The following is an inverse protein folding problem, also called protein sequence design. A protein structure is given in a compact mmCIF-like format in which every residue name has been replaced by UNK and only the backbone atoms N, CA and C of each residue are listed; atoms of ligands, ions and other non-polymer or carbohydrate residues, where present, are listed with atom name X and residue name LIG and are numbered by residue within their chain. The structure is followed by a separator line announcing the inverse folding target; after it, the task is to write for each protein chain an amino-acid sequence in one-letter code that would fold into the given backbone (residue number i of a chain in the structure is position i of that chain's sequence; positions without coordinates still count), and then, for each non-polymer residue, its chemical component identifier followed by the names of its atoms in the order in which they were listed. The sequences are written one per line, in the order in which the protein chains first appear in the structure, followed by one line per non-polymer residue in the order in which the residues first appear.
data_IF_753394193919
#
_entry.id   IF_753394193919
#
_cell.length_a   1.000
_cell.length_b   1.000
_cell.length_c   1.000
_cell.angle_alpha   90.00
_cell.angle_beta   90.00
_cell.angle_gamma   90.00
#
_symmetry.space_group_name_H-M   'P 1'
#
loop_
_entity.id
_entity.type
_entity.pdbx_description
1 polymer ?
#
# COMPACT_ATOMS: atom_id res chain seq x y z
N UNK A 1 -0.89 -4.94 2.96
CA UNK A 1 -0.20 -5.33 1.59
C UNK A 1 -0.95 -3.72 0.94
N UNK A 2 -2.46 -3.31 1.18
CA UNK A 2 -2.87 -2.14 0.81
C UNK A 2 -2.52 -1.22 1.80
N UNK A 3 -2.01 -0.93 2.98
CA UNK A 3 -1.80 0.01 3.56
C UNK A 3 0.16 0.42 3.16
N UNK A 4 0.36 -0.62 2.76
CA UNK A 4 1.98 -0.68 2.76
C UNK A 4 1.97 0.29 1.11
N UNK A 5 1.27 -0.02 0.41
CA UNK A 5 1.33 0.56 -0.88
C UNK A 5 0.91 2.10 -0.75
N UNK A 6 -0.34 2.35 0.01
CA UNK A 6 -0.37 3.64 0.83
C UNK A 6 0.20 4.23 1.21
N UNK A 7 1.04 3.47 2.02
CA UNK A 7 2.07 4.55 2.72
C UNK A 7 3.46 4.73 1.88
N UNK A 8 3.46 3.83 1.00
CA UNK A 8 4.61 4.34 0.36
C UNK A 8 4.13 5.88 -0.91
N UNK A 9 2.83 5.03 -1.42
CA UNK A 9 2.35 6.64 -2.32
C UNK A 9 2.31 7.90 -1.44
N UNK A 10 2.70 7.56 -0.68
CA UNK A 10 2.61 9.29 0.03
C UNK A 10 3.69 9.52 0.84
N UNK A 11 4.92 8.81 0.51
CA UNK A 11 6.49 8.56 1.29
C UNK A 11 6.49 8.89 3.04
N UNK A 12 5.06 8.11 3.37
CA UNK A 12 5.06 8.64 4.69
C UNK A 12 5.77 7.23 5.83
N UNK A 13 6.91 8.48 6.53
CA UNK A 13 8.19 7.60 7.31
C UNK A 13 7.28 6.57 8.74
N UNK A 14 6.38 7.44 9.32
CA UNK A 14 5.63 6.93 10.12
C UNK A 14 5.01 5.38 9.99
N UNK A 15 3.77 5.60 8.81
CA UNK A 15 3.06 4.90 8.96
C UNK A 15 4.42 3.57 8.38
N UNK A 16 4.49 3.94 6.89
CA UNK A 16 5.72 2.87 6.53
C UNK A 16 6.09 1.89 7.35
N UNK A 17 7.09 2.94 8.21
CA UNK A 17 7.83 1.48 9.30
C UNK A 17 6.83 1.16 10.31
N UNK A 18 5.32 1.64 10.83
CA UNK A 18 4.89 0.79 11.49
C UNK A 18 3.97 -0.23 10.22
N UNK A 19 3.62 0.01 9.41
CA UNK A 19 2.61 -0.81 8.64
C UNK A 19 3.60 -2.07 8.36
N UNK A 20 5.40 -1.69 7.90
CA UNK A 20 6.00 -2.92 7.89
C UNK A 20 6.33 -4.00 8.78
N UNK A 21 6.67 -3.07 9.91
CA UNK A 21 6.46 -4.07 10.96
C UNK A 21 5.03 -4.62 11.80
N UNK A 22 4.28 -5.04 11.47
CA UNK A 22 2.93 -5.35 11.21
C UNK A 22 2.82 -6.03 10.64
N UNK A 23 2.92 -5.85 9.15
CA UNK A 23 2.91 -6.90 7.70
C UNK A 23 3.73 -7.98 7.73
N UNK A 24 4.97 -7.78 8.54
CA UNK A 24 5.57 -9.02 8.81
C UNK A 24 5.54 -10.04 10.15
N UNK A 25 5.02 -9.21 10.88
CA UNK A 25 4.20 -9.90 12.14
C UNK A 25 2.73 -11.05 11.46
N UNK A 26 2.30 -10.37 10.39
CA UNK A 26 1.13 -11.20 10.04
C UNK A 26 1.76 -12.20 8.78
N UNK A 27 2.88 -12.25 8.35
CA UNK A 27 3.83 -13.44 7.39
C UNK A 27 3.47 -13.10 6.04
N UNK A 28 3.07 -11.70 5.47
CA UNK A 28 3.50 -10.46 4.34
C UNK A 28 4.97 -11.20 4.34
N UNK A 29 5.02 -11.59 2.89
CA UNK A 29 6.50 -12.53 2.67
C UNK A 29 7.59 -10.70 2.33
N UNK A 30 8.63 -11.24 2.76
CA UNK A 30 9.94 -9.95 3.11
C UNK A 30 9.78 -9.46 1.14
N UNK A 31 9.90 -10.27 0.01
CA UNK A 31 10.10 -9.70 -1.39
C UNK A 31 8.95 -8.66 -1.45
N UNK A 32 7.70 -9.17 -1.25
CA UNK A 32 6.34 -8.44 -1.47
C UNK A 32 6.23 -6.73 -0.72
N UNK A 33 6.92 -6.65 0.04
CA UNK A 33 7.02 -5.77 1.14
C UNK A 33 8.29 -4.93 0.50
N UNK A 34 9.55 -5.73 -0.36
CA UNK A 34 10.35 -5.19 -0.77
C UNK A 34 10.36 -4.47 -2.46
N UNK A 35 9.15 -5.22 -2.96
CA UNK A 35 8.95 -5.03 -4.29
C UNK A 35 7.74 -3.34 -3.74
N UNK A 36 7.23 -3.38 -3.05
CA UNK A 36 6.06 -1.84 -2.61
C UNK A 36 7.44 -0.74 -2.18
N UNK A 37 8.09 -1.51 -1.93
CA UNK A 37 9.20 -0.26 -1.11
C UNK A 37 9.71 0.55 -2.19
N UNK A 38 10.35 -0.02 -3.01
CA UNK A 38 11.70 -0.07 -3.46
C UNK A 38 11.08 0.07 -5.36
N UNK A 39 9.47 0.20 -5.66
CA UNK A 39 8.83 0.30 -6.80
C UNK A 39 8.74 -0.34 -7.92
N UNK A 40 9.63 -1.75 -7.46
CA UNK A 40 9.74 -2.99 -8.79
C UNK A 40 8.09 -3.55 -9.54
N UNK A 41 8.51 -3.82 -10.14
CA UNK A 41 7.92 -4.57 -10.78
C UNK A 41 6.87 -5.95 -9.66
N UNK A 42 5.73 -6.00 -10.23
CA UNK A 42 5.01 -7.13 -9.48
C UNK A 42 5.04 -8.45 -10.17
N UNK A 43 6.21 -8.71 -11.12
CA UNK A 43 6.64 -10.09 -11.60
C UNK A 43 6.60 -10.96 -10.54
N UNK A 44 6.15 -12.47 -10.55
CA UNK A 44 6.22 -13.26 -9.90
C UNK A 44 5.63 -13.56 -8.52
N UNK A 45 4.77 -12.26 -8.18
CA UNK A 45 3.70 -12.14 -7.18
C UNK A 45 2.67 -12.73 -7.53
N UNK A 46 2.04 -13.39 -6.64
CA UNK A 46 0.08 -13.98 -6.68
C UNK A 46 -0.99 -13.03 -7.23
N UNK A 47 -1.72 -13.10 -7.86
CA UNK A 47 -2.12 -12.51 -9.03
C UNK A 47 -2.91 -10.92 -8.16
N UNK A 48 -3.89 -12.02 -7.03
CA UNK A 48 -4.51 -10.83 -6.04
C UNK A 48 -3.25 -9.89 -5.20
N UNK A 49 -2.05 -10.29 -5.11
CA UNK A 49 -1.49 -9.22 -4.36
C UNK A 49 -0.49 -8.06 -5.30
N UNK A 50 0.07 -8.79 -6.42
CA UNK A 50 0.43 -7.88 -7.42
C UNK A 50 -0.85 -6.71 -8.21
N UNK A 51 -2.45 -7.43 -7.96
CA UNK A 51 -3.38 -6.83 -8.17
C UNK A 51 -3.69 -5.87 -7.27
N UNK A 52 -3.40 -6.07 -6.09
CA UNK A 52 -4.10 -5.08 -5.08
C UNK A 52 -2.46 -3.66 -5.24
N UNK A 53 -1.33 -3.83 -5.28
CA UNK A 53 -0.50 -3.37 -5.31
C UNK A 53 -0.54 -2.50 -7.11
N UNK A 54 -0.44 -3.05 -7.92
CA UNK A 54 -0.39 -2.12 -9.29
C UNK A 54 -2.06 -1.43 -9.72
N UNK A 55 -3.13 -1.93 -8.34
CA UNK A 55 -4.01 -0.62 -8.22
C UNK A 55 -3.76 0.59 -7.54
N UNK A 56 -3.32 0.14 -6.22
CA UNK A 56 -2.83 1.76 -5.71
C UNK A 56 -2.12 2.57 -6.18
N UNK A 57 -0.62 1.82 -6.95
CA UNK A 57 -0.10 2.46 -7.84
C UNK A 57 -0.80 3.33 -8.49
N UNK A 58 -1.42 2.80 -9.19
CA UNK A 58 -2.44 3.88 -10.28
C UNK A 58 -3.07 4.38 -9.76
N UNK A 59 -4.00 4.28 -8.70
CA UNK A 59 -4.85 5.21 -8.06
C UNK A 59 -4.20 6.42 -7.63
N UNK A 60 -3.14 6.54 -6.89
CA UNK A 60 -2.32 6.94 -6.07
C UNK A 60 -1.38 8.07 -7.41
N UNK A 61 -0.80 7.29 -7.52
CA UNK A 61 0.48 7.76 -8.64
C UNK A 61 -0.03 8.55 -9.87
N UNK A 62 -1.14 7.61 -10.30
CA UNK A 62 -1.56 8.62 -12.02
C UNK A 62 -3.14 8.67 -11.90
N UNK A 63 -3.48 8.91 -10.52
CA UNK A 63 -5.35 9.25 -10.33
C UNK A 63 -6.43 8.60 -10.95
N UNK A 64 -5.36 7.51 -11.79
CA UNK A 64 -6.28 6.50 -12.40
C UNK A 64 -6.04 5.49 -12.72
N UNK A 65 -7.05 4.59 -13.18
CA UNK A 65 -7.26 3.17 -12.58
C UNK A 65 -7.27 2.69 -14.49
N UNK A 66 -6.73 2.06 -14.78
CA UNK A 66 -7.02 1.67 -15.95
C UNK A 66 -7.86 0.11 -16.08
N UNK A 67 -8.89 0.45 -17.45
CA UNK A 67 -10.06 -0.54 -17.66
C UNK A 67 -9.87 -2.05 -17.02
N UNK A 68 -8.20 -2.11 -17.96
CA UNK A 68 -8.21 -3.98 -17.72
C UNK A 68 -7.82 -4.16 -16.26
N UNK A 69 -6.96 -3.12 -15.56
CA UNK A 69 -6.75 -3.48 -14.36
C UNK A 69 -7.58 -3.63 -13.65
N UNK A 70 -8.79 -2.42 -13.79
CA UNK A 70 -10.55 -2.61 -12.90
C UNK A 70 -10.67 -3.68 -13.23
N UNK A 71 -11.05 -4.26 -14.47
CA UNK A 71 -11.21 -5.43 -14.51
C UNK A 71 -11.19 -6.79 -13.94
N UNK A 72 -10.03 -6.49 -14.01
CA UNK A 72 -8.99 -7.63 -13.23
C UNK A 72 -8.91 -7.70 -12.27
N UNK A 73 -9.43 -6.24 -11.27
CA UNK A 73 -9.55 -6.33 -9.66
C UNK A 73 -10.82 -6.86 -9.44
N UNK A 74 -12.28 -6.74 -10.45
CA UNK A 74 -13.36 -6.70 -9.97
C UNK A 74 -13.73 -8.02 -10.62
N UNK A 75 -13.16 -8.92 -10.93
CA UNK A 75 -12.86 -10.47 -11.01
C UNK A 75 -12.47 -11.49 -10.15
N UNK A 76 -11.20 -10.80 -9.19
CA UNK A 76 -10.52 -11.17 -8.50
C UNK A 76 -11.50 -10.82 -6.68
N UNK A 77 -11.58 -9.91 -6.94
CA UNK A 77 -12.36 -9.54 -5.31
C UNK A 77 -14.07 -9.40 -5.36
N UNK A 78 -14.92 -9.33 -6.68
CA UNK A 78 -15.87 -8.88 -6.80
C UNK A 78 -16.16 -7.64 -6.23
N UNK A 79 -17.23 -6.89 -6.22
CA UNK A 79 -18.10 -5.75 -6.09
C UNK A 79 -17.54 -5.38 -4.89
N UNK A 80 -18.30 -5.66 -3.87
CA UNK A 80 -18.28 -5.34 -2.44
C UNK A 80 -16.78 -5.46 -1.70
N UNK A 81 -15.72 -6.74 -2.11
CA UNK A 81 -14.49 -6.72 -1.94
C UNK A 81 -13.02 -5.70 -2.39
N UNK A 82 -13.98 -5.32 -3.52
CA UNK A 82 -13.36 -4.14 -4.51
C UNK A 82 -13.40 -2.70 -3.70
N UNK A 83 -14.85 -2.61 -3.12
CA UNK A 83 -15.19 -1.25 -2.66
C UNK A 83 -14.23 -1.57 -1.27
N UNK A 84 -14.48 -2.45 -0.53
CA UNK A 84 -13.72 -2.39 0.70
C UNK A 84 -11.96 -2.10 0.78
N UNK A 85 -11.68 -2.56 -0.41
CA UNK A 85 -10.07 -2.33 -0.80
C UNK A 85 -9.86 -0.44 -1.02
N UNK A 86 -10.67 -0.57 -1.60
CA UNK A 86 -10.56 1.43 -2.06
C UNK A 86 -10.85 2.16 -0.81
N UNK A 87 -11.91 1.43 0.27
CA UNK A 87 -12.10 2.03 1.30
C UNK A 87 -10.91 2.06 2.47
N UNK A 88 -9.88 0.56 2.16
CA UNK A 88 -9.15 0.89 3.23
C UNK A 88 -7.61 1.85 2.83
N UNK A 89 -7.73 1.39 1.60
CA UNK A 89 -6.79 2.35 0.78
C UNK A 89 -7.04 3.56 1.14
N UNK A 90 -8.27 4.65 1.40
CA UNK A 90 -8.77 6.10 1.81
C UNK A 90 -8.78 5.73 2.49
N UNK A 91 -8.81 5.51 4.09
CA UNK A 91 -8.29 5.54 5.26
C UNK A 91 -7.03 5.74 5.30
N UNK A 92 -6.29 4.81 5.03
CA UNK A 92 -4.94 5.17 5.23
C UNK A 92 -3.98 6.72 4.10
N UNK A 93 -4.83 6.46 3.10
CA UNK A 93 -4.45 8.14 3.09
C UNK A 93 -4.29 9.49 3.50
N UNK A 94 -6.00 9.10 4.13
CA UNK A 94 -6.15 10.13 5.29
C UNK A 94 -4.94 10.21 6.37
N UNK A 95 -5.06 9.22 7.05
CA UNK A 95 -4.14 8.72 8.27
C UNK A 95 -2.47 9.82 7.38
N UNK A 96 -2.42 9.58 6.40
CA UNK A 96 -0.81 9.57 5.88
C UNK A 96 -1.18 11.38 5.87
N UNK A 97 -2.56 11.90 5.36
CA UNK A 97 -2.47 13.24 5.58
C UNK A 97 -2.29 13.58 6.76
N UNK A 98 -2.39 13.48 8.06
CA UNK A 98 -2.65 13.92 9.20
C UNK A 98 -1.14 13.64 9.74
N UNK A 99 -0.51 12.29 9.42
CA UNK A 99 0.50 12.65 9.95
C UNK A 99 1.98 13.52 9.68
N UNK A 100 1.42 13.84 7.89
CA UNK A 100 2.45 14.49 7.66
C UNK A 100 1.87 16.42 7.68
N UNK A 101 1.11 16.67 7.75
CA UNK A 101 0.49 17.62 8.16
C UNK A 101 0.96 18.26 9.99
N UNK A 102 1.13 17.30 10.73
CA UNK A 102 1.52 17.39 12.04
C UNK A 102 2.82 17.00 12.19
N UNK A 103 3.72 16.82 11.33
CA UNK A 103 5.14 16.41 11.37
C UNK A 103 5.35 15.15 12.22
N UNK A 104 4.29 13.76 11.98
CA UNK A 104 4.66 13.06 13.52
C UNK A 104 5.81 11.87 12.97
N UNK A 105 6.53 12.41 14.53
CA UNK A 105 7.60 11.28 14.06
C UNK A 105 7.61 9.94 14.34
N UNK A 106 8.85 9.31 14.20
CA UNK A 106 8.28 7.57 14.76
C UNK A 106 8.69 8.11 16.17
N UNK A 107 8.42 6.91 17.28
CA UNK A 107 8.73 6.78 18.79
C UNK A 107 10.18 6.56 18.68
N UNK A 108 10.87 7.08 20.10
CA UNK A 108 11.94 7.07 20.36
C UNK A 108 12.55 5.91 19.81
N UNK A 109 14.14 5.90 19.67
CA UNK A 109 14.53 4.54 18.98
C UNK A 109 13.77 3.57 17.77
N UNK A 110 13.27 4.42 17.50
CA UNK A 110 12.71 3.68 16.30
C UNK A 110 13.27 3.85 15.10
N UNK A 111 13.74 2.78 14.44
CA UNK A 111 14.39 3.05 12.94
C UNK A 111 13.64 3.14 11.57
N UNK A 112 13.49 4.24 11.33
CA UNK A 112 13.00 4.34 10.01
C UNK A 112 13.32 3.51 8.90
N UNK A 113 12.10 2.67 8.44
CA UNK A 113 12.62 1.17 7.37
C UNK A 113 11.96 2.05 5.68
N UNK A 114 11.43 3.32 5.89
CA UNK A 114 11.42 3.72 4.78
C UNK A 114 12.69 4.29 4.52
N UNK A 115 13.10 5.09 3.23
CA UNK A 115 14.59 5.33 2.60
C UNK A 115 13.97 7.08 2.78
#
# INVERSE_FOLDING_TARGET
IAALVTARAHDQPYDWTMTEMAARKDGVPATTIEIIRDGKPTTGLGEKEATVIDFGRQLFGKHYVDADLYARALKLFGERDLVDLAGVMAQHADEATLLTAFDQKLPAGQKALLP
#
